data_IF_687985357660
#
_entry.id   IF_687985357660
#
_cell.length_a   1.000
_cell.length_b   1.000
_cell.length_c   1.000
_cell.angle_alpha   90.00
_cell.angle_beta   90.00
_cell.angle_gamma   90.00
#
_symmetry.space_group_name_H-M   'P 1'
#
loop_
_entity.id
_entity.type
_entity.pdbx_description
1 polymer ?
#
# COMPACT_ATOMS: atom_id res chain seq x y z
N UNK A 1 -14.02 0.20 -44.13
CA UNK A 1 -15.02 0.57 -43.18
C UNK A 1 -15.26 -1.33 -42.55
N UNK A 2 -14.87 -1.82 -43.50
CA UNK A 2 -15.36 -3.79 -43.43
C UNK A 2 -14.45 -3.92 -42.38
N UNK A 3 -12.52 -3.75 -42.85
CA UNK A 3 -11.78 -4.07 -41.68
C UNK A 3 -12.20 -4.04 -40.42
N UNK A 4 -12.88 -3.11 -39.91
CA UNK A 4 -13.21 -2.28 -38.70
C UNK A 4 -14.00 -3.65 -37.67
N UNK A 5 -15.26 -3.77 -38.38
CA UNK A 5 -16.08 -4.16 -38.02
C UNK A 5 -16.00 -6.12 -38.35
N UNK A 6 -14.92 -6.50 -38.76
CA UNK A 6 -14.19 -8.05 -38.68
C UNK A 6 -13.43 -8.04 -37.00
N UNK A 7 -12.79 -6.94 -36.67
CA UNK A 7 -11.79 -6.82 -35.93
C UNK A 7 -12.75 -6.57 -34.41
N UNK A 8 -13.54 -5.79 -34.48
CA UNK A 8 -14.58 -5.48 -33.43
C UNK A 8 -15.52 -7.23 -33.22
N UNK A 9 -16.09 -7.68 -34.18
CA UNK A 9 -16.35 -9.07 -34.12
C UNK A 9 -15.23 -10.39 -33.61
N UNK A 10 -14.58 -10.30 -33.92
CA UNK A 10 -13.15 -11.07 -33.19
C UNK A 10 -12.57 -10.46 -31.69
N UNK A 11 -12.67 -9.34 -31.34
CA UNK A 11 -12.65 -9.12 -30.14
C UNK A 11 -13.87 -9.37 -28.86
N UNK A 12 -15.16 -9.09 -29.72
CA UNK A 12 -16.12 -10.07 -29.51
C UNK A 12 -16.49 -11.36 -28.36
N UNK A 13 -15.14 -12.26 -29.91
CA UNK A 13 -15.62 -12.93 -29.87
C UNK A 13 -14.56 -13.84 -28.66
N UNK A 14 -13.23 -12.83 -28.42
CA UNK A 14 -12.49 -13.72 -27.30
C UNK A 14 -12.78 -13.26 -26.38
N UNK A 15 -13.22 -11.96 -25.45
CA UNK A 15 -13.80 -11.95 -24.36
C UNK A 15 -15.44 -12.50 -23.79
N UNK A 16 -15.75 -13.29 -24.70
CA UNK A 16 -16.70 -14.65 -24.35
C UNK A 16 -15.78 -16.06 -24.14
N UNK A 17 -15.00 -16.33 -24.79
CA UNK A 17 -14.62 -17.67 -24.64
C UNK A 17 -13.62 -17.31 -22.98
N UNK A 18 -12.95 -15.92 -22.84
CA UNK A 18 -12.27 -15.90 -21.73
C UNK A 18 -13.59 -16.01 -20.62
N UNK A 19 -14.62 -15.41 -20.43
CA UNK A 19 -15.65 -16.09 -19.54
C UNK A 19 -15.75 -17.36 -19.40
N UNK A 20 -15.71 -18.49 -20.36
CA UNK A 20 -16.07 -19.79 -20.29
C UNK A 20 -14.90 -20.65 -19.59
N UNK A 21 -13.42 -20.00 -19.90
CA UNK A 21 -12.64 -20.53 -19.03
C UNK A 21 -12.76 -21.14 -17.90
N UNK A 22 -12.91 -20.79 -17.03
CA UNK A 22 -13.22 -21.07 -15.67
C UNK A 22 -14.13 -22.51 -15.55
N UNK A 23 -15.27 -22.39 -16.19
CA UNK A 23 -16.33 -23.42 -16.63
C UNK A 23 -15.62 -24.80 -17.30
N UNK A 24 -14.70 -24.15 -18.50
CA UNK A 24 -14.07 -25.02 -19.67
C UNK A 24 -13.25 -25.93 -18.43
N UNK A 25 -12.62 -25.23 -17.49
CA UNK A 25 -11.68 -25.82 -16.80
C UNK A 25 -11.86 -27.04 -15.36
N UNK A 26 -13.40 -26.68 -15.27
CA UNK A 26 -13.96 -27.41 -13.66
C UNK A 26 -14.76 -28.22 -15.35
N UNK A 27 -14.96 -28.30 -15.92
CA UNK A 27 -15.70 -29.72 -16.67
C UNK A 27 -17.24 -29.00 -16.92
N UNK A 28 -17.75 -27.83 -16.51
CA UNK A 28 -19.18 -27.99 -16.35
C UNK A 28 -19.94 -27.04 -17.47
N UNK A 29 -19.37 -27.19 -18.00
CA UNK A 29 -19.70 -26.60 -19.75
C UNK A 29 -20.66 -27.55 -20.73
N UNK A 30 -21.37 -27.33 -21.22
CA UNK A 30 -22.31 -27.77 -22.02
C UNK A 30 -21.58 -28.30 -23.29
N UNK A 31 -22.02 -28.83 -23.83
CA UNK A 31 -20.94 -30.07 -25.35
C UNK A 31 -20.87 -28.93 -26.11
N UNK A 32 -22.07 -28.11 -26.62
CA UNK A 32 -21.82 -26.72 -27.88
C UNK A 32 -20.55 -25.57 -27.71
N UNK A 33 -21.23 -25.76 -25.86
CA UNK A 33 -19.97 -24.67 -25.18
C UNK A 33 -18.44 -24.97 -25.29
N UNK A 34 -18.18 -26.84 -24.63
CA UNK A 34 -17.47 -26.96 -24.80
C UNK A 34 -16.27 -26.92 -26.26
N UNK A 35 -16.73 -27.15 -27.22
CA UNK A 35 -16.54 -27.37 -28.15
C UNK A 35 -15.86 -25.91 -29.01
N UNK A 36 -16.96 -24.80 -28.72
CA UNK A 36 -16.72 -23.63 -29.13
C UNK A 36 -15.69 -23.12 -28.31
N UNK A 37 -14.87 -23.48 -27.52
CA UNK A 37 -13.62 -23.21 -26.48
C UNK A 37 -12.99 -24.25 -26.72
N UNK A 38 -13.19 -25.16 -27.32
CA UNK A 38 -11.85 -26.10 -27.85
C UNK A 38 -11.55 -25.47 -29.17
N UNK A 39 -11.99 -25.21 -29.78
CA UNK A 39 -12.02 -25.01 -31.13
C UNK A 39 -11.06 -23.26 -30.98
N UNK A 40 -11.67 -22.47 -30.36
CA UNK A 40 -10.89 -21.10 -29.83
C UNK A 40 -9.51 -21.07 -29.50
N UNK A 41 -9.23 -22.25 -28.68
CA UNK A 41 -7.76 -22.49 -28.20
C UNK A 41 -7.04 -22.91 -28.91
N UNK A 42 -7.40 -23.53 -30.00
CA UNK A 42 -6.49 -24.00 -30.97
C UNK A 42 -5.57 -22.96 -32.02
N UNK A 43 -6.41 -22.07 -32.08
CA UNK A 43 -5.82 -20.56 -32.41
C UNK A 43 -5.76 -19.27 -32.33
N UNK A 44 -5.98 -19.63 -30.66
CA UNK A 44 -5.58 -18.19 -29.90
C UNK A 44 -5.08 -18.26 -28.80
N UNK A 45 -3.20 -17.89 -28.94
CA UNK A 45 -2.31 -18.21 -28.50
C UNK A 45 -2.55 -17.69 -26.49
N UNK A 46 -2.95 -16.04 -27.14
CA UNK A 46 -3.41 -15.91 -25.72
C UNK A 46 -4.46 -16.22 -25.08
N UNK A 47 -5.99 -16.79 -25.13
CA UNK A 47 -6.71 -17.85 -24.48
C UNK A 47 -6.10 -19.24 -23.69
N UNK A 48 -5.22 -19.68 -24.69
CA UNK A 48 -4.60 -20.75 -24.15
C UNK A 48 -3.30 -20.33 -22.89
N UNK A 49 -2.70 -19.32 -23.21
CA UNK A 49 -2.02 -19.00 -21.98
C UNK A 49 -3.16 -18.95 -20.06
N UNK A 50 -3.66 -18.32 -20.86
CA UNK A 50 -5.29 -17.32 -20.12
C UNK A 50 -5.21 -18.89 -18.93
N UNK A 51 -5.59 -19.99 -19.92
CA UNK A 51 -5.70 -21.37 -19.26
C UNK A 51 -5.23 -22.03 -18.57
N UNK A 52 -3.81 -22.14 -19.02
CA UNK A 52 -2.69 -22.61 -18.13
C UNK A 52 -2.57 -21.59 -16.74
N UNK A 53 -2.35 -19.96 -16.90
CA UNK A 53 -2.29 -20.02 -15.77
C UNK A 53 -3.88 -19.69 -14.38
N UNK A 54 -4.73 -20.43 -15.21
CA UNK A 54 -5.68 -20.79 -14.28
C UNK A 54 -6.06 -22.05 -13.61
N UNK A 55 -5.19 -23.00 -14.74
CA UNK A 55 -4.91 -24.70 -14.49
C UNK A 55 -3.45 -24.34 -13.27
N UNK A 56 -2.68 -23.49 -13.31
CA UNK A 56 -2.21 -23.21 -12.31
C UNK A 56 -2.57 -22.91 -10.75
N UNK A 57 -3.60 -21.82 -11.05
CA UNK A 57 -4.16 -21.74 -9.90
C UNK A 57 -4.96 -22.73 -9.07
N UNK A 58 -5.62 -23.59 -10.08
CA UNK A 58 -6.51 -24.72 -9.72
C UNK A 58 -5.47 -25.59 -9.10
N UNK A 59 -4.05 -25.53 -9.09
CA UNK A 59 -3.22 -26.78 -8.78
C UNK A 59 -2.65 -26.63 -7.44
N UNK A 60 -2.70 -25.21 -7.18
CA UNK A 60 -2.51 -24.50 -5.73
C UNK A 60 -3.81 -24.93 -5.29
N UNK A 61 -4.91 -24.44 -5.31
CA UNK A 61 -6.14 -24.72 -4.54
C UNK A 61 -6.23 -26.32 -4.07
N UNK A 62 -5.83 -27.04 -5.61
CA UNK A 62 -6.02 -28.22 -4.89
C UNK A 62 -5.10 -29.26 -4.49
N UNK A 63 -3.78 -28.78 -4.01
CA UNK A 63 -3.10 -29.55 -3.46
C UNK A 63 -3.60 -30.06 -2.85
N UNK A 64 -3.09 -30.93 -2.37
CA UNK A 64 -3.91 -32.07 -0.58
C UNK A 64 -3.25 -31.00 -0.19
N UNK A 65 -4.12 -30.24 1.20
CA UNK A 65 -4.21 -30.11 1.89
C UNK A 65 -2.97 -31.06 2.95
N UNK A 66 -1.90 -30.90 3.51
CA UNK A 66 -1.53 -32.11 4.21
C UNK A 66 -2.25 -32.19 5.28
N UNK A 67 -2.71 -33.43 5.54
CA UNK A 67 -3.70 -33.81 6.43
C UNK A 67 -3.05 -33.53 7.85
N UNK A 68 -3.42 -32.51 8.16
CA UNK A 68 -2.68 -32.21 9.48
C UNK A 68 -3.70 -32.84 10.22
N UNK A 69 -3.63 -34.02 11.01
CA UNK A 69 -4.61 -34.80 11.70
C UNK A 69 -5.86 -33.86 12.32
N UNK A 70 -6.78 -34.15 12.11
CA UNK A 70 -8.51 -33.39 12.52
C UNK A 70 -8.19 -33.64 13.73
N UNK A 71 -7.00 -34.28 14.62
CA UNK A 71 -7.27 -34.09 15.64
C UNK A 71 -6.10 -33.06 16.53
N UNK A 72 -5.26 -32.62 15.54
CA UNK A 72 -4.05 -32.12 16.11
C UNK A 72 -4.51 -30.46 15.79
N UNK A 73 -4.89 -30.52 14.69
CA UNK A 73 -5.59 -28.70 14.39
C UNK A 73 -6.72 -29.10 14.84
N UNK A 74 -7.83 -29.74 15.48
CA UNK A 74 -8.84 -29.03 16.73
C UNK A 74 -8.32 -29.24 17.74
N UNK A 75 -7.22 -29.79 18.29
CA UNK A 75 -6.60 -29.68 19.61
C UNK A 75 -5.87 -28.27 19.60
N UNK A 76 -5.07 -27.77 18.82
CA UNK A 76 -4.25 -26.52 18.66
C UNK A 76 -5.16 -25.63 18.20
N UNK A 77 -6.86 -25.50 17.86
CA UNK A 77 -7.81 -24.57 18.01
C UNK A 77 -8.26 -24.64 19.47
N UNK A 78 -8.53 -25.44 20.12
CA UNK A 78 -9.17 -25.53 21.25
C UNK A 78 -8.23 -25.58 22.03
N UNK A 79 -6.87 -25.16 22.21
CA UNK A 79 -6.06 -24.80 22.86
C UNK A 79 -5.72 -23.28 23.03
N UNK A 80 -5.80 -22.90 21.80
CA UNK A 80 -6.18 -21.63 21.15
C UNK A 80 -7.64 -20.27 22.17
N UNK A 81 -8.45 -21.33 22.21
CA UNK A 81 -9.29 -20.65 22.79
C UNK A 81 -9.43 -21.03 23.78
N UNK A 82 -8.67 -21.88 25.03
CA UNK A 82 -8.38 -21.93 26.08
C UNK A 82 -7.68 -20.95 26.65
N UNK A 83 -6.62 -20.56 25.67
CA UNK A 83 -5.78 -19.72 26.03
C UNK A 83 -6.62 -18.35 25.89
N UNK A 84 -7.12 -17.94 25.11
CA UNK A 84 -8.31 -16.72 25.18
C UNK A 84 -9.42 -16.66 26.24
N UNK A 85 -9.98 -17.64 26.56
CA UNK A 85 -10.83 -17.60 27.79
C UNK A 85 -9.71 -17.86 29.53
N UNK A 86 -8.41 -17.92 29.07
CA UNK A 86 -8.25 -17.54 30.25
C UNK A 86 -8.61 -16.19 31.28
N UNK A 87 -9.37 -16.31 32.22
CA UNK A 87 -9.38 -15.38 32.34
C UNK A 87 -8.98 -14.18 33.13
N UNK A 88 -9.32 -12.72 32.32
CA UNK A 88 -8.97 -11.86 33.25
C UNK A 88 -9.28 -11.67 34.56
N UNK A 89 -9.38 -12.70 35.73
CA UNK A 89 -9.32 -12.76 36.86
C UNK A 89 -7.98 -12.89 37.73
N UNK A 90 -7.04 -12.15 37.51
CA UNK A 90 -6.18 -11.89 38.76
C UNK A 90 -5.40 -10.32 38.91
N UNK A 91 -5.66 -9.62 37.73
CA UNK A 91 -5.60 -8.03 38.45
C UNK A 91 -7.07 -7.97 39.20
N UNK A 92 -6.89 -8.26 40.15
CA UNK A 92 -7.28 -8.14 41.31
C UNK A 92 -7.34 -6.42 41.71
N UNK A 93 -8.92 -5.91 41.20
CA UNK A 93 -8.80 -4.46 41.64
C UNK A 93 -8.38 -4.39 43.00
N UNK A 94 -7.50 -3.73 43.08
CA UNK A 94 -7.26 -2.69 44.94
C UNK A 94 -8.33 -1.74 44.30
N UNK A 95 -9.83 -1.66 44.90
CA UNK A 95 -10.91 -0.74 44.69
C UNK A 95 -10.42 -0.01 46.23
N UNK A 96 -10.21 1.32 45.46
CA UNK A 96 -9.47 2.29 46.68
C UNK A 96 -10.52 2.38 46.86
N UNK A 97 -10.75 2.42 48.77
CA UNK A 97 -11.48 2.53 49.80
C UNK A 97 -12.45 3.45 50.36
N UNK A 98 -12.29 4.31 49.70
CA UNK A 98 -13.33 5.66 49.73
C UNK A 98 -14.86 6.02 49.06
N UNK A 99 -14.84 4.77 48.66
CA UNK A 99 -16.69 4.76 48.11
C UNK A 99 -17.44 4.17 49.35
N UNK A 100 -17.31 3.48 50.64
CA UNK A 100 -18.17 3.20 51.66
C UNK A 100 -18.67 4.80 52.04
N UNK A 101 -18.92 5.83 51.20
CA UNK A 101 -20.29 7.04 51.95
C UNK A 101 -21.53 6.17 51.98
N UNK A 102 -22.12 5.84 52.88
CA UNK A 102 -23.49 5.26 53.18
C UNK A 102 -24.49 6.45 52.76
N UNK A 103 -24.95 6.12 51.47
CA UNK A 103 -26.10 6.39 50.63
C UNK A 103 -27.41 6.14 50.74
N UNK A 104 -27.82 5.35 52.05
CA UNK A 104 -28.24 4.40 52.13
C UNK A 104 -29.89 5.21 53.10
N UNK A 105 -29.64 6.58 53.27
CA UNK A 105 -30.99 7.04 54.27
C UNK A 105 -31.33 8.62 53.99
N UNK A 106 -30.97 8.98 53.07
CA UNK A 106 -31.85 10.51 52.09
C UNK A 106 -32.76 9.69 50.92
N UNK A 107 -33.38 8.96 51.36
CA UNK A 107 -34.57 9.63 50.35
C UNK A 107 -35.33 11.53 50.36
N UNK A 108 -35.17 11.65 49.48
CA UNK A 108 -36.85 11.94 48.76
C UNK A 108 -36.86 12.66 47.59
N UNK A 109 -37.41 11.86 46.82
CA UNK A 109 -37.52 12.29 45.40
C UNK A 109 -38.82 13.35 45.05
N UNK A 110 -38.71 14.41 44.62
CA UNK A 110 -39.51 15.35 43.95
C UNK A 110 -38.56 15.93 43.34
N UNK A 111 -38.55 16.90 42.27
CA UNK A 111 -38.83 18.13 41.38
C UNK A 111 -36.88 18.04 41.01
N UNK A 112 -36.55 17.29 39.87
CA UNK A 112 -35.63 18.19 38.87
C UNK A 112 -35.81 17.57 37.89
N UNK A 113 -36.51 17.81 36.80
CA UNK A 113 -36.51 17.51 35.39
C UNK A 113 -36.43 18.64 34.57
N UNK A 114 -35.01 19.50 34.91
CA UNK A 114 -34.60 20.50 33.80
C UNK A 114 -33.42 21.06 33.69
N UNK A 115 -32.58 20.26 34.76
CA UNK A 115 -31.05 21.03 34.67
C UNK A 115 -29.75 19.63 33.65
N UNK A 116 -30.67 18.76 33.38
CA UNK A 116 -29.70 17.56 33.11
C UNK A 116 -28.77 17.93 31.56
N UNK A 117 -29.41 18.94 30.43
CA UNK A 117 -28.97 19.56 29.28
C UNK A 117 -27.98 20.28 28.77
N UNK A 118 -27.69 21.11 30.14
CA UNK A 118 -26.79 22.32 29.83
C UNK A 118 -25.42 21.78 29.80
N UNK A 119 -25.09 20.53 31.47
CA UNK A 119 -23.86 20.17 31.59
C UNK A 119 -22.79 19.27 31.03
N UNK A 120 -23.79 18.44 30.16
CA UNK A 120 -23.02 17.62 29.22
C UNK A 120 -22.56 18.77 27.98
N UNK A 121 -23.49 19.51 27.45
CA UNK A 121 -22.28 20.64 26.64
C UNK A 121 -21.08 21.33 27.13
N UNK A 122 -21.62 21.86 28.42
CA UNK A 122 -20.07 22.17 28.67
C UNK A 122 -19.08 21.70 28.60
N UNK A 123 -19.59 19.94 29.45
CA UNK A 123 -17.82 19.20 29.29
C UNK A 123 -17.56 18.66 28.04
N UNK A 124 -18.68 18.74 27.51
CA UNK A 124 -17.90 18.69 25.64
C UNK A 124 -17.23 19.63 24.79
N UNK A 125 -17.86 20.84 24.75
CA UNK A 125 -17.29 21.85 24.71
C UNK A 125 -16.01 22.32 25.03
N UNK A 126 -16.09 22.03 26.52
CA UNK A 126 -14.29 22.34 27.43
C UNK A 126 -13.33 21.29 27.06
N UNK A 127 -13.90 19.94 26.68
CA UNK A 127 -12.61 19.41 25.89
C UNK A 127 -12.48 19.23 24.78
N UNK A 128 -13.02 19.72 23.67
CA UNK A 128 -13.04 20.39 22.84
C UNK A 128 -12.13 21.81 22.55
N UNK A 129 -12.60 22.30 23.46
CA UNK A 129 -11.31 24.17 22.49
C UNK A 129 -10.26 23.85 24.23
N UNK A 130 -10.53 22.82 24.98
CA UNK A 130 -9.06 22.73 26.16
C UNK A 130 -7.70 21.75 25.01
N UNK A 131 -8.13 21.34 24.02
CA UNK A 131 -7.69 19.60 22.84
C UNK A 131 -7.30 20.82 21.78
N UNK A 132 -7.91 21.87 21.32
CA UNK A 132 -7.57 22.54 20.48
C UNK A 132 -6.43 23.83 20.46
N UNK A 133 -6.97 24.70 21.99
CA UNK A 133 -6.03 25.46 22.43
C UNK A 133 -4.27 25.01 22.88
N UNK A 134 -4.81 23.19 23.68
CA UNK A 134 -3.03 22.70 23.60
C UNK A 134 -2.46 22.55 22.49
N UNK A 135 -2.84 22.33 21.19
CA UNK A 135 -2.00 22.11 19.65
C UNK A 135 -1.55 23.22 18.91
N UNK A 136 -2.62 24.73 19.47
CA UNK A 136 -1.62 25.98 19.32
C UNK A 136 -0.73 26.28 20.54
N UNK A 137 -0.73 25.95 21.41
CA UNK A 137 0.18 25.29 22.43
C UNK A 137 1.50 24.44 22.15
N UNK A 138 1.62 23.79 21.08
CA UNK A 138 2.82 23.06 20.60
C UNK A 138 3.97 24.67 20.96
N UNK A 139 4.79 24.81 21.44
CA UNK A 139 5.54 24.96 22.15
C UNK A 139 6.24 26.16 21.01
N UNK A 140 6.10 27.52 20.92
CA UNK A 140 6.99 28.62 20.92
C UNK A 140 8.35 27.78 21.52
N UNK A 141 8.97 26.81 20.86
CA UNK A 141 10.45 26.67 21.65
C UNK A 141 11.00 28.52 20.67
N UNK A 142 11.00 28.89 21.90
CA UNK A 142 12.12 30.14 21.77
C UNK A 142 13.23 29.09 21.31
N UNK A 143 13.75 29.61 20.81
CA UNK A 143 15.35 29.57 20.15
C UNK A 143 16.71 30.16 21.10
N UNK A 144 16.20 29.11 22.47
CA UNK A 144 17.42 29.27 22.99
C UNK A 144 18.59 28.31 21.82
N UNK A 145 19.37 29.43 21.05
CA UNK A 145 20.23 29.22 21.22
C UNK A 145 21.55 28.17 21.78
N UNK A 146 21.30 26.50 20.93
CA UNK A 146 22.37 25.57 21.65
C UNK A 146 23.21 25.61 20.85
N UNK A 147 23.85 26.16 21.82
CA UNK A 147 25.24 25.66 21.39
C UNK A 147 25.92 23.94 21.83
N UNK A 148 24.76 23.09 21.26
CA UNK A 148 24.85 21.81 21.45
C UNK A 148 26.26 21.45 20.70
N UNK A 149 27.74 21.11 21.11
CA UNK A 149 28.54 20.83 20.46
C UNK A 149 28.06 19.28 19.59
N UNK A 150 28.50 19.80 18.45
CA UNK A 150 28.18 18.30 17.27
C UNK A 150 28.53 17.04 17.74
N UNK A 151 29.18 17.03 19.23
CA UNK A 151 29.35 15.82 19.50
C UNK A 151 28.42 14.89 20.17
N UNK A 152 27.07 15.26 19.92
CA UNK A 152 25.79 14.55 20.35
C UNK A 152 24.70 14.51 19.97
N UNK A 153 24.75 15.16 18.18
CA UNK A 153 23.64 14.73 16.96
C UNK A 153 23.97 13.02 17.28
N UNK A 154 22.21 13.00 17.24
CA UNK A 154 22.27 11.41 16.60
C UNK A 154 22.82 11.21 15.48
N UNK A 155 23.39 10.28 15.05
CA UNK A 155 24.08 9.68 13.73
C UNK A 155 22.88 9.70 13.17
N UNK A 156 21.77 9.18 12.90
CA UNK A 156 20.66 9.80 11.73
C UNK A 156 19.46 10.63 11.73
N UNK A 157 19.82 11.74 11.01
CA UNK A 157 18.24 12.15 10.35
C UNK A 157 17.17 11.69 9.85
N UNK A 158 16.15 11.76 10.29
CA UNK A 158 14.83 11.40 10.22
C UNK A 158 14.11 12.49 8.92
N UNK A 159 14.12 11.76 7.62
CA UNK A 159 13.87 12.83 6.11
C UNK A 159 12.51 13.08 5.96
N UNK A 160 11.39 11.54 6.76
CA UNK A 160 10.04 11.47 6.14
C UNK A 160 9.82 10.23 6.84
N UNK A 161 8.94 10.28 7.35
CA UNK A 161 8.07 8.69 7.73
C UNK A 161 6.99 8.59 7.95
N UNK A 162 5.85 7.99 7.88
CA UNK A 162 4.45 7.85 7.66
C UNK A 162 4.32 6.64 7.41
N UNK A 163 2.73 6.60 7.45
CA UNK A 163 1.91 5.24 7.36
C UNK A 163 0.59 5.36 6.32
N UNK A 164 0.69 4.47 5.40
CA UNK A 164 0.09 4.04 4.14
C UNK A 164 -0.71 3.05 4.14
N UNK A 165 -2.23 3.87 4.30
CA UNK A 165 -3.81 2.59 3.75
C UNK A 165 -4.00 2.49 2.68
N UNK A 166 -3.65 1.08 2.35
CA UNK A 166 -4.19 0.91 0.99
C UNK A 166 -5.69 0.24 1.06
N UNK A 167 -6.19 0.05 -0.19
CA UNK A 167 -7.46 0.01 -0.14
C UNK A 167 -7.92 -0.30 -1.80
N UNK A 168 -8.73 -1.12 -1.41
CA UNK A 168 -9.49 -1.54 -3.24
C UNK A 168 -10.74 -1.58 -2.81
N UNK A 169 -11.81 -1.03 -3.46
CA UNK A 169 -13.13 -0.39 -3.49
C UNK A 169 -13.73 0.23 -2.63
N UNK A 170 -12.93 0.52 -1.52
CA UNK A 170 -12.65 0.88 -0.14
C UNK A 170 -12.70 -0.10 0.83
N UNK A 171 -12.41 -1.27 0.64
CA UNK A 171 -12.15 -2.38 1.39
C UNK A 171 -10.82 -2.00 1.46
N UNK A 172 -10.02 -2.14 3.20
CA UNK A 172 -8.96 -1.85 3.42
C UNK A 172 -7.76 -3.16 2.35
N UNK A 173 -7.28 -3.11 1.91
CA UNK A 173 -6.12 -3.77 1.98
C UNK A 173 -4.75 -4.16 2.41
N UNK A 174 -3.92 -3.44 2.81
CA UNK A 174 -3.14 -3.44 3.70
C UNK A 174 -2.75 -2.03 4.31
N UNK A 175 -2.03 -1.90 5.23
CA UNK A 175 -1.18 -0.81 5.74
C UNK A 175 0.19 -0.75 5.48
N UNK A 176 0.90 0.04 5.83
CA UNK A 176 2.80 -0.04 5.55
C UNK A 176 3.13 1.15 6.39
N UNK A 177 3.72 0.76 7.32
CA UNK A 177 4.57 1.90 8.08
C UNK A 177 6.12 2.21 7.57
N UNK A 178 6.74 3.67 7.36
CA UNK A 178 7.74 3.75 6.76
C UNK A 178 8.38 4.69 7.06
N UNK A 179 10.58 4.28 7.22
CA UNK A 179 10.89 5.66 7.57
C UNK A 179 12.01 6.14 6.53
N UNK A 180 12.45 6.73 6.32
CA UNK A 180 13.44 7.22 5.52
C UNK A 180 14.35 7.96 6.41
N UNK A 181 15.73 7.80 6.86
CA UNK A 181 16.60 7.98 7.48
C UNK A 181 18.02 8.62 6.66
N UNK A 182 18.56 9.27 6.81
CA UNK A 182 19.74 10.12 6.49
C UNK A 182 21.18 9.85 7.53
N UNK A 183 22.29 9.02 7.58
CA UNK A 183 23.05 8.49 8.13
C UNK A 183 23.89 10.01 7.93
N UNK A 184 24.17 10.44 8.65
CA UNK A 184 24.66 11.69 8.34
C UNK A 184 26.21 11.30 8.70
N UNK A 185 26.77 10.66 8.72
CA UNK A 185 28.61 10.12 8.93
C UNK A 185 28.35 9.49 7.49
N UNK A 186 27.85 8.67 7.22
CA UNK A 186 28.08 7.96 5.78
C UNK A 186 27.36 8.86 4.40
N UNK A 187 26.32 9.64 4.90
CA UNK A 187 25.85 10.07 4.16
C UNK A 187 24.82 8.96 3.03
N UNK A 188 24.15 8.26 3.66
CA UNK A 188 23.48 7.22 3.00
C UNK A 188 22.08 7.57 3.63
N UNK A 189 21.06 7.19 2.84
CA UNK A 189 19.93 7.30 2.95
C UNK A 189 19.55 6.21 2.99
N UNK A 190 18.83 5.42 4.08
CA UNK A 190 18.00 4.53 4.48
C UNK A 190 16.39 4.33 4.59
N UNK A 191 15.88 3.76 3.68
CA UNK A 191 14.28 3.60 3.80
C UNK A 191 14.23 2.26 4.30
N UNK A 192 12.96 2.00 6.08
CA UNK A 192 12.89 1.06 5.98
C UNK A 192 11.34 0.70 6.08
N UNK A 193 10.71 0.07 5.78
CA UNK A 193 9.33 -0.10 5.88
C UNK A 193 8.89 -1.32 6.62
N UNK A 194 7.43 -1.71 6.96
CA UNK A 194 6.90 -2.75 7.46
C UNK A 194 5.30 -2.96 6.83
N UNK A 195 4.97 -3.59 5.91
CA UNK A 195 3.69 -3.86 5.64
C UNK A 195 3.06 -4.74 6.19
N UNK A 196 2.01 -4.48 6.80
CA UNK A 196 1.05 -5.69 6.99
C UNK A 196 -0.28 -5.69 6.58
N UNK A 197 -0.28 -7.16 5.54
CA UNK A 197 -1.38 -7.43 5.21
C UNK A 197 -2.73 -8.16 5.63
N UNK A 198 -4.02 -7.62 5.84
CA UNK A 198 -4.91 -8.31 6.60
C UNK A 198 -6.36 -9.26 5.55
N UNK A 199 -5.85 -8.71 4.05
CA UNK A 199 -7.49 -9.52 3.71
C UNK A 199 -6.98 -10.05 2.35
N UNK A 200 -5.29 -10.07 1.92
CA UNK A 200 -5.07 -10.88 0.89
C UNK A 200 -4.72 -12.30 1.16
N UNK A 201 -5.27 -13.38 0.15
CA UNK A 201 -4.76 -14.64 0.37
C UNK A 201 -3.38 -15.03 0.75
N UNK A 202 -2.58 -14.27 1.51
CA UNK A 202 -0.88 -14.39 2.04
C UNK A 202 -1.25 -12.83 2.79
N UNK A 203 -1.99 -12.80 3.92
CA UNK A 203 -2.01 -12.17 5.22
C UNK A 203 -0.79 -12.22 5.98
N UNK A 204 0.16 -11.38 6.56
CA UNK A 204 1.42 -11.49 6.54
C UNK A 204 2.38 -10.49 6.73
N UNK A 205 3.05 -9.98 7.07
CA UNK A 205 4.28 -8.92 7.07
C UNK A 205 5.21 -9.30 6.18
N UNK A 206 5.53 -8.47 5.60
CA UNK A 206 7.06 -7.74 5.23
C UNK A 206 7.65 -7.15 5.40
N UNK A 207 9.23 -7.38 5.69
CA UNK A 207 9.72 -5.92 6.01
C UNK A 207 10.90 -5.85 4.73
N UNK A 208 10.90 -4.85 4.02
CA UNK A 208 11.95 -3.51 3.31
C UNK A 208 12.67 -2.99 3.97
N UNK A 209 13.70 -3.16 3.69
CA UNK A 209 15.26 -2.28 2.93
C UNK A 209 15.72 -1.79 2.31
N UNK A 210 15.74 -0.49 2.16
CA UNK A 210 16.38 0.40 0.88
C UNK A 210 17.57 1.56 0.93
N UNK A 211 18.88 1.34 0.52
CA UNK A 211 19.90 1.65 0.72
C UNK A 211 20.21 2.83 -0.59
N UNK A 212 20.28 4.47 -0.40
CA UNK A 212 20.45 5.14 -1.23
C UNK A 212 21.34 6.04 -0.83
N UNK A 213 22.47 6.51 -2.25
CA UNK A 213 23.34 7.63 -1.55
C UNK A 213 22.71 9.05 -1.28
N UNK A 214 23.58 10.29 -1.05
CA UNK A 214 22.72 11.58 -0.93
C UNK A 214 21.69 11.82 -2.21
N UNK A 215 22.59 11.68 -3.08
CA UNK A 215 22.15 11.80 -4.29
C UNK A 215 21.20 10.92 -4.66
N UNK A 216 20.50 10.11 -3.89
CA UNK A 216 19.57 9.09 -4.60
C UNK A 216 19.05 8.04 -5.42
N UNK A 217 20.47 7.65 -5.59
CA UNK A 217 21.06 6.41 -6.32
C UNK A 217 20.88 5.42 -5.45
N UNK A 218 19.56 4.19 -5.85
CA UNK A 218 20.13 2.98 -5.31
C UNK A 218 21.49 2.10 -4.95
N UNK A 219 21.19 1.60 -3.88
CA UNK A 219 22.77 0.92 -3.80
C UNK A 219 22.31 -0.70 -3.35
N UNK A 220 21.44 -0.79 -2.73
CA UNK A 220 20.62 -2.20 -2.30
C UNK A 220 19.50 -1.92 -2.08
N UNK A 221 18.62 -3.06 -2.31
CA UNK A 221 17.04 -3.41 -1.95
C UNK A 221 16.78 -5.06 -1.38
N UNK A 222 16.17 -4.91 -0.08
CA UNK A 222 15.55 -5.83 -0.11
C UNK A 222 14.14 -5.74 0.40
N UNK A 223 13.39 -7.28 -0.15
CA UNK A 223 11.84 -7.10 0.70
C UNK A 223 12.07 -8.84 0.77
N UNK A 224 11.29 -9.08 2.44
CA UNK A 224 11.49 -10.22 2.84
C UNK A 224 9.73 -10.58 3.34
N UNK A 225 9.67 -11.96 3.61
CA UNK A 225 8.27 -11.98 3.50
C UNK A 225 7.07 -12.78 2.63
N UNK A 226 5.61 -13.15 3.09
CA UNK A 226 5.09 -13.96 2.30
C UNK A 226 4.65 -12.98 1.55
N UNK A 227 4.56 -11.39 1.54
CA UNK A 227 3.73 -10.93 0.17
C UNK A 227 4.82 -10.72 -1.03
N UNK A 228 6.07 -10.97 -0.52
CA UNK A 228 6.99 -11.27 -1.70
C UNK A 228 5.82 -12.07 -2.90
N UNK A 229 5.68 -11.65 -3.94
CA UNK A 229 4.83 -12.43 -5.39
C UNK A 229 5.74 -13.35 -6.29
N UNK A 230 5.54 -14.54 -6.04
CA UNK A 230 6.12 -15.64 -6.43
C UNK A 230 7.52 -16.17 -5.33
N UNK A 231 7.62 -15.57 -4.12
CA UNK A 231 8.59 -16.33 -3.27
C UNK A 231 8.50 -15.39 -2.00
N UNK A 232 9.75 -15.71 -1.12
CA UNK A 232 9.79 -15.36 0.27
C UNK A 232 10.36 -14.36 0.10
N UNK A 233 11.63 -14.00 -0.84
CA UNK A 233 12.61 -12.50 -0.24
C UNK A 233 12.70 -12.49 -2.22
N UNK A 234 13.11 -10.64 -1.79
CA UNK A 234 13.95 -10.59 -3.43
C UNK A 234 14.92 -9.60 -3.24
N UNK A 235 16.02 -9.43 -3.63
CA UNK A 235 16.95 -8.51 -3.35
C UNK A 235 17.52 -7.83 -4.41
N UNK A 236 17.94 -6.68 -4.25
CA UNK A 236 18.39 -5.99 -5.77
C UNK A 236 19.63 -5.08 -5.43
N UNK A 237 20.98 -5.67 -5.66
CA UNK A 237 22.23 -5.01 -5.71
C UNK A 237 22.60 -4.06 -7.01
N UNK A 238 22.83 -2.38 -6.81
CA UNK A 238 23.52 -1.90 -7.40
C UNK A 238 25.06 -1.72 -8.05
N UNK A 239 25.73 -1.66 -8.93
CA UNK A 239 26.99 -1.70 -9.49
C UNK A 239 27.10 -1.59 -10.53
N UNK A 240 28.17 -0.50 -10.79
CA UNK A 240 28.73 0.09 -12.45
C UNK A 240 28.23 -0.08 -13.13
N UNK A 241 26.70 0.92 -12.49
CA UNK A 241 25.78 0.56 -13.91
C UNK A 241 24.54 -0.35 -14.53
N UNK A 242 24.70 -1.01 -13.39
CA UNK A 242 23.73 -2.58 -13.64
C UNK A 242 23.37 -2.95 -11.99
N UNK A 243 22.17 -3.37 -12.50
CA UNK A 243 21.56 -4.04 -11.00
C UNK A 243 21.05 -5.50 -11.17
N UNK A 244 21.65 -6.04 -10.64
CA UNK A 244 21.67 -7.64 -10.46
C UNK A 244 20.50 -8.01 -9.25
N UNK A 245 18.95 -8.57 -9.66
CA UNK A 245 17.62 -8.63 -9.24
C UNK A 245 17.75 -10.02 -8.62
N UNK A 246 17.25 -10.50 -7.49
CA UNK A 246 17.41 -12.27 -7.30
C UNK A 246 16.22 -12.36 -6.62
N UNK A 247 15.28 -13.51 -6.75
CA UNK A 247 14.07 -13.72 -6.29
C UNK A 247 14.47 -14.95 -5.84
N UNK A 248 14.07 -15.16 -4.58
CA UNK A 248 14.23 -16.24 -3.58
C UNK A 248 12.93 -17.03 -3.68
N UNK A 249 12.54 -18.43 -4.01
CA UNK A 249 11.51 -19.16 -3.89
C UNK A 249 11.59 -20.64 -3.19
N UNK A 250 11.46 -21.00 -2.29
CA UNK A 250 11.74 -22.30 -1.81
C UNK A 250 12.89 -22.88 -2.27
N UNK A 251 13.91 -22.55 -1.94
CA UNK A 251 15.54 -22.48 -1.84
C UNK A 251 16.07 -22.13 -3.36
N UNK A 252 14.75 -21.96 -4.48
CA UNK A 252 15.33 -21.77 -6.02
C UNK A 252 15.72 -20.59 -5.63
N UNK A 253 16.97 -19.74 -6.43
CA UNK A 253 17.06 -18.47 -6.67
C UNK A 253 17.02 -18.19 -8.49
N UNK A 254 16.19 -17.31 -8.92
CA UNK A 254 16.02 -16.69 -9.94
C UNK A 254 16.91 -15.33 -10.07
N UNK A 255 17.73 -15.22 -11.00
CA UNK A 255 18.57 -14.29 -11.20
C UNK A 255 18.02 -13.35 -12.40
N UNK A 256 18.04 -11.98 -12.62
CA UNK A 256 18.10 -11.39 -13.59
C UNK A 256 19.24 -9.80 -13.46
N UNK A 257 19.96 -9.82 -14.48
CA UNK A 257 21.00 -8.46 -14.48
C UNK A 257 20.54 -7.66 -15.36
N UNK A 258 20.22 -6.52 -15.01
CA UNK A 258 19.38 -5.72 -16.21
C UNK A 258 20.62 -4.03 -15.93
N UNK A 259 21.22 -3.46 -17.47
CA UNK A 259 22.06 -2.74 -17.58
C UNK A 259 20.75 -1.30 -17.67
N UNK A 260 21.34 -0.72 -16.75
CA UNK A 260 20.48 0.70 -16.27
C UNK A 260 20.46 1.96 -17.09
N UNK A 261 19.37 2.35 -17.85
CA UNK A 261 19.43 3.01 -18.58
C UNK A 261 18.48 3.98 -18.35
N UNK A 262 18.68 5.42 -17.75
CA UNK A 262 18.78 6.74 -17.02
C UNK A 262 18.62 6.59 -15.77
N UNK A 263 17.44 7.14 -14.90
CA UNK A 263 17.65 6.91 -13.51
C UNK A 263 16.93 6.14 -12.93
N UNK A 264 17.32 4.91 -12.30
CA UNK A 264 17.20 3.49 -11.74
C UNK A 264 15.85 3.71 -10.37
N UNK A 265 14.91 3.26 -10.42
CA UNK A 265 13.76 3.69 -9.23
C UNK A 265 13.32 2.16 -9.13
N UNK A 266 12.87 1.67 -7.70
CA UNK A 266 12.93 0.42 -7.36
C UNK A 266 10.74 0.95 -7.59
N UNK A 267 10.24 0.12 -7.77
CA UNK A 267 8.29 0.04 -7.72
C UNK A 267 8.33 -1.02 -7.79
N UNK A 268 7.15 -1.39 -6.70
CA UNK A 268 6.96 -1.87 -6.27
C UNK A 268 5.56 -2.08 -5.87
N UNK A 269 4.58 -2.71 -6.54
CA UNK A 269 2.92 -2.12 -6.71
C UNK A 269 2.50 -2.54 -4.56
N UNK A 270 3.30 -3.63 -4.17
CA UNK A 270 3.03 -3.79 -2.98
C UNK A 270 3.64 -3.00 -2.01
N UNK A 271 4.40 -2.05 -2.31
CA UNK A 271 5.26 -0.85 -1.18
C UNK A 271 4.97 0.29 -1.91
N UNK A 272 4.42 0.86 -0.55
CA UNK A 272 3.67 2.26 -1.12
C UNK A 272 4.83 3.37 -0.82
N UNK A 273 6.04 2.96 0.38
CA UNK A 273 7.07 3.49 0.41
C UNK A 273 7.80 3.90 -0.85
N UNK A 274 7.84 2.95 -1.82
CA UNK A 274 9.07 3.45 -3.20
C UNK A 274 8.33 4.82 -3.52
N UNK A 275 6.89 4.53 -3.77
CA UNK A 275 5.85 6.30 -4.19
C UNK A 275 6.74 7.56 -3.79
N UNK A 276 7.09 7.16 -2.13
CA UNK A 276 7.23 8.33 -1.46
C UNK A 276 9.19 8.55 -1.68
N UNK A 277 9.69 7.59 -1.83
CA UNK A 277 10.89 8.00 -2.30
C UNK A 277 11.38 8.36 -3.41
N UNK A 278 10.14 8.21 -4.86
CA UNK A 278 10.58 8.26 -6.12
C UNK A 278 9.95 9.77 -6.26
N UNK A 279 9.13 10.15 -5.41
CA UNK A 279 8.22 11.61 -5.26
C UNK A 279 9.21 12.40 -4.74
N UNK A 280 10.20 11.97 -4.03
CA UNK A 280 11.41 13.04 -3.34
C UNK A 280 12.02 13.08 -4.51
N UNK A 281 12.78 12.12 -4.90
CA UNK A 281 13.39 11.94 -6.43
C UNK A 281 13.06 12.90 -7.31
N UNK A 282 12.32 12.53 -7.58
CA UNK A 282 11.21 13.93 -8.65
C UNK A 282 11.12 15.71 -7.92
N UNK A 283 10.76 15.45 -6.83
CA UNK A 283 10.99 16.96 -6.59
C UNK A 283 12.42 17.36 -6.43
N UNK A 284 13.30 16.84 -5.89
CA UNK A 284 14.75 17.05 -6.09
C UNK A 284 14.92 17.33 -7.22
N UNK A 285 14.80 16.53 -8.75
CA UNK A 285 14.84 16.94 -10.11
C UNK A 285 14.12 18.25 -10.24
N UNK A 286 13.00 18.40 -9.96
CA UNK A 286 12.01 19.59 -10.47
C UNK A 286 12.89 21.02 -9.84
N UNK A 287 12.84 20.76 -8.67
CA UNK A 287 13.75 21.76 -7.63
C UNK A 287 14.65 22.37 -8.03
N UNK A 288 15.65 21.49 -9.27
CA UNK A 288 16.74 21.96 -9.35
C UNK A 288 16.77 22.43 -10.89
N UNK A 289 15.51 22.77 -11.43
CA UNK A 289 14.86 23.27 -12.44
C UNK A 289 15.44 22.51 -13.77
N UNK A 290 15.05 21.19 -13.80
CA UNK A 290 14.60 19.91 -14.55
C UNK A 290 13.08 19.96 -15.20
N UNK A 291 12.89 20.09 -16.11
CA UNK A 291 11.35 19.76 -16.72
C UNK A 291 11.02 18.32 -16.79
N UNK A 292 9.67 18.36 -16.07
CA UNK A 292 9.52 17.04 -15.69
C UNK A 292 9.07 16.30 -17.26
N UNK A 293 8.88 16.69 -18.40
CA UNK A 293 8.56 16.27 -19.71
C UNK A 293 10.14 15.59 -20.26
N UNK A 294 10.81 15.76 -19.60
CA UNK A 294 12.53 15.66 -20.11
C UNK A 294 12.84 14.73 -18.36
N UNK A 295 11.89 14.43 -18.09
CA UNK A 295 12.94 13.26 -16.68
C UNK A 295 12.31 12.32 -17.30
N UNK A 296 13.31 11.17 -17.29
CA UNK A 296 13.33 9.52 -17.43
C UNK A 296 14.01 8.65 -16.92
N UNK A 297 13.20 7.42 -16.35
CA UNK A 297 13.53 7.07 -15.31
C UNK A 297 13.22 5.28 -15.90
N UNK A 298 14.01 4.71 -15.23
CA UNK A 298 13.77 3.03 -15.48
C UNK A 298 13.31 3.07 -13.77
N UNK A 299 11.94 2.35 -13.98
CA UNK A 299 11.08 1.52 -13.18
C UNK A 299 11.77 -0.41 -13.01
N UNK A 300 12.32 -0.19 -12.25
CA UNK A 300 12.64 -1.65 -11.63
C UNK A 300 11.22 -2.37 -10.80
N UNK A 301 11.19 -3.61 -10.97
CA UNK A 301 9.74 -4.33 -10.60
C UNK A 301 10.90 -5.49 -10.22
N UNK A 302 11.60 -5.55 -8.90
CA UNK A 302 12.17 -7.14 -8.66
C UNK A 302 11.90 -7.87 -8.13
N UNK A 303 10.44 -8.32 -7.76
CA UNK A 303 9.91 -9.36 -7.69
C UNK A 303 9.01 -9.79 -8.94
N UNK A 304 9.18 -9.09 -9.98
CA UNK A 304 8.78 -9.44 -11.52
C UNK A 304 10.19 -9.75 -12.13
N UNK A 305 11.24 -9.69 -11.97
CA UNK A 305 12.45 -9.79 -12.24
C UNK A 305 12.50 -8.83 -13.54
N UNK A 306 11.39 -7.45 -13.66
CA UNK A 306 11.74 -6.84 -14.41
C UNK A 306 12.06 -5.32 -14.67
N UNK A 307 12.84 -4.56 -15.74
CA UNK A 307 12.70 -3.02 -15.75
C UNK A 307 11.60 -2.12 -16.80
N UNK A 308 11.01 -1.61 -16.66
CA UNK A 308 10.22 -0.66 -17.51
C UNK A 308 10.46 0.69 -17.91
N UNK A 309 10.74 1.20 -18.73
CA UNK A 309 10.42 2.96 -19.04
C UNK A 309 9.31 3.45 -18.04
N UNK A 310 9.44 4.41 -17.37
CA UNK A 310 8.89 5.06 -16.49
C UNK A 310 9.06 6.78 -16.51
N UNK A 311 7.92 7.76 -17.16
CA UNK A 311 7.69 8.47 -17.33
C UNK A 311 6.67 9.79 -16.46
N UNK A 312 6.82 10.97 -16.47
CA UNK A 312 6.22 11.90 -15.56
C UNK A 312 5.35 12.37 -17.45
N UNK A 313 4.13 11.95 -17.41
CA UNK A 313 3.05 12.29 -18.61
C UNK A 313 1.98 13.42 -18.40
N UNK A 314 1.78 13.74 -17.11
CA UNK A 314 0.89 15.18 -16.67
C UNK A 314 1.21 15.43 -15.21
N UNK A 315 1.11 16.53 -15.51
CA UNK A 315 1.09 17.21 -13.91
C UNK A 315 0.10 18.97 -13.59
N UNK A 316 -1.03 18.36 -13.06
CA UNK A 316 -2.02 19.05 -13.03
C UNK A 316 -2.57 19.49 -11.81
N UNK A 317 -3.48 20.31 -11.28
CA UNK A 317 -4.34 20.63 -9.85
C UNK A 317 -5.29 19.59 -10.18
N UNK A 318 -5.62 18.94 -8.93
CA UNK A 318 -6.88 18.07 -8.20
C UNK A 318 -6.95 18.45 -7.18
N UNK A 319 -8.30 18.05 -6.95
CA UNK A 319 -9.15 17.79 -5.28
C UNK A 319 -9.23 15.98 -4.39
N UNK A 320 -8.92 16.28 -4.02
CA UNK A 320 -9.17 15.38 -3.00
C UNK A 320 -10.25 15.36 -1.76
N UNK A 321 -11.06 14.54 -1.49
CA UNK A 321 -12.00 14.69 -0.58
C UNK A 321 -11.75 14.20 1.33
N UNK A 322 -11.62 14.84 1.97
CA UNK A 322 -11.28 14.39 3.27
C UNK A 322 -12.77 15.16 4.22
N UNK A 323 -13.19 13.89 4.96
CA UNK A 323 -14.17 14.42 5.98
C UNK A 323 -15.30 15.17 4.74
N UNK A 324 -15.53 15.62 3.94
CA UNK A 324 -16.65 16.16 3.43
C UNK A 324 -15.38 17.66 2.72
N UNK A 325 -14.72 18.00 3.28
CA UNK A 325 -13.98 18.86 3.12
C UNK A 325 -12.94 18.81 1.79
N UNK A 326 -12.64 19.67 1.00
CA UNK A 326 -11.72 19.90 -0.49
C UNK A 326 -10.59 20.26 0.06
N UNK A 327 -9.79 19.04 -0.30
CA UNK A 327 -7.85 19.08 -0.41
C UNK A 327 -7.75 19.28 -1.86
N UNK A 328 -6.84 20.72 -2.02
CA UNK A 328 -6.24 21.20 -3.31
C UNK A 328 -4.84 20.68 -3.61
N UNK A 329 -4.59 19.88 -4.55
CA UNK A 329 -3.33 18.88 -4.40
C UNK A 329 -2.67 18.83 -5.94
N UNK A 330 -1.01 18.69 -5.96
CA UNK A 330 -1.14 18.54 -6.91
C UNK A 330 -0.63 17.17 -8.08
N UNK A 331 -1.44 16.58 -8.36
CA UNK A 331 -1.32 15.49 -9.50
C UNK A 331 -0.51 15.57 -10.53
N UNK A 332 0.28 14.46 -10.44
CA UNK A 332 1.26 13.64 -10.90
C UNK A 332 0.90 12.69 -11.95
N UNK A 333 0.74 12.47 -13.40
CA UNK A 333 0.42 11.02 -13.77
C UNK A 333 2.15 10.51 -14.29
N UNK A 334 1.86 9.09 -13.86
CA UNK A 334 3.30 8.15 -14.28
C UNK A 334 2.95 7.05 -14.96
N UNK A 335 2.82 6.96 -16.40
CA UNK A 335 3.23 5.89 -16.99
C UNK A 335 4.24 4.93 -17.17
N UNK A 336 4.23 4.10 -16.92
CA UNK A 336 5.13 2.92 -17.12
C UNK A 336 4.88 1.30 -17.72
N UNK A 337 5.94 1.05 -18.29
CA UNK A 337 5.78 -0.16 -19.44
C UNK A 337 5.67 0.21 -20.85
N UNK A 338 5.48 -0.58 -22.00
CA UNK A 338 5.57 -0.50 -23.21
C UNK A 338 4.42 0.73 -24.21
N UNK A 339 4.60 1.15 -24.78
CA UNK A 339 3.09 1.82 -25.84
C UNK A 339 1.74 1.30 -25.58
N UNK A 340 1.94 0.14 -25.74
CA UNK A 340 0.63 -1.29 -26.24
C UNK A 340 0.30 -1.54 -24.67
N UNK A 341 1.07 -1.52 -23.34
CA UNK A 341 0.64 -2.29 -22.09
C UNK A 341 1.10 -0.79 -21.00
N UNK A 342 0.34 0.51 -21.35
CA UNK A 342 0.75 0.93 -20.24
C UNK A 342 0.27 0.98 -19.00
N UNK A 343 1.08 0.93 -18.15
CA UNK A 343 0.39 1.28 -16.40
C UNK A 343 0.42 2.70 -16.13
N UNK A 344 -0.65 3.65 -15.49
CA UNK A 344 -0.85 4.50 -15.19
C UNK A 344 -0.86 4.85 -14.36
N UNK A 345 0.51 5.29 -13.18
CA UNK A 345 0.32 5.79 -11.75
C UNK A 345 -0.15 7.05 -11.64
N UNK A 346 -1.13 7.49 -11.01
CA UNK A 346 -1.18 8.64 -10.20
C UNK A 346 -0.53 8.85 -8.70
N UNK A 347 0.42 9.94 -8.64
CA UNK A 347 0.76 10.59 -7.33
C UNK A 347 -0.08 12.09 -6.99
N UNK A 348 -0.71 12.10 -5.82
CA UNK A 348 -1.00 13.24 -4.95
C UNK A 348 -0.25 14.20 -4.22
N UNK A 349 0.06 15.49 -4.94
CA UNK A 349 0.89 16.29 -3.67
C UNK A 349 0.54 16.91 -2.83
N UNK A 350 -0.26 17.39 -1.52
CA UNK A 350 -0.18 18.65 -1.05
C UNK A 350 0.46 19.35 -0.61
N UNK A 351 0.17 20.48 -0.31
CA UNK A 351 1.55 21.87 0.12
C UNK A 351 0.66 21.68 1.23
N UNK A 352 1.77 21.64 2.82
CA UNK A 352 1.38 21.88 3.87
C UNK A 352 2.56 23.12 4.09
N UNK A 353 2.49 23.95 3.49
CA UNK A 353 3.30 25.22 3.91
C UNK A 353 4.48 25.45 4.23
N UNK A 354 5.01 24.24 4.89
CA UNK A 354 6.26 23.88 5.20
C UNK A 354 7.04 23.02 3.90
N UNK A 355 6.48 22.06 3.17
CA UNK A 355 6.74 21.02 2.45
C UNK A 355 5.54 20.37 1.59
N UNK A 356 6.04 20.32 0.26
CA UNK A 356 5.42 19.53 -0.55
C UNK A 356 5.66 18.09 -0.51
N UNK A 357 4.32 17.11 -0.03
CA UNK A 357 4.22 15.61 0.47
C UNK A 357 3.20 14.98 -0.27
N UNK A 358 3.69 13.49 -0.57
CA UNK A 358 2.65 12.99 -1.24
C UNK A 358 1.86 12.53 0.03
N UNK A 359 0.58 12.39 -0.54
CA UNK A 359 -0.50 12.22 0.44
C UNK A 359 -1.24 10.97 0.39
N UNK A 360 -1.42 10.83 -1.60
CA UNK A 360 -2.14 9.74 -1.82
C UNK A 360 -1.31 8.96 -3.35
N UNK A 361 -1.75 7.96 -3.12
CA UNK A 361 -1.77 6.89 -4.57
C UNK A 361 -2.70 6.38 -5.03
N UNK A 362 -2.55 6.37 -6.30
CA UNK A 362 -3.60 5.66 -7.34
C UNK A 362 -2.89 4.92 -8.23
N UNK A 363 -3.01 3.24 -8.07
CA UNK A 363 -2.57 2.56 -9.06
C UNK A 363 -3.78 1.84 -9.65
N UNK A 364 -4.14 2.18 -11.08
CA UNK A 364 -5.54 1.21 -11.76
C UNK A 364 -4.98 -0.10 -12.06
N UNK A 365 -6.12 -1.23 -11.86
CA UNK A 365 -5.81 -1.96 -12.29
C UNK A 365 -6.34 -2.40 -13.71
N UNK A 366 -5.28 -2.90 -14.43
CA UNK A 366 -5.43 -3.26 -15.71
C UNK A 366 -6.80 -3.50 -16.55
N UNK A 367 -7.16 -2.80 -17.29
CA UNK A 367 -8.68 -2.96 -17.72
C UNK A 367 -8.87 -4.68 -18.04
N UNK A 368 -7.77 -5.66 -18.58
CA UNK A 368 -8.20 -6.83 -18.71
C UNK A 368 -9.02 -7.58 -17.38
N UNK A 369 -8.70 -7.33 -16.68
CA UNK A 369 -9.63 -7.48 -15.40
C UNK A 369 -10.55 -6.52 -15.07
N UNK A 370 -11.72 -7.15 -15.59
CA UNK A 370 -12.80 -6.32 -15.42
C UNK A 370 -13.45 -6.14 -14.32
N UNK A 371 -13.26 -7.20 -13.37
CA UNK A 371 -13.78 -7.27 -11.98
C UNK A 371 -12.88 -6.65 -10.57
N UNK A 372 -12.12 -5.77 -11.31
CA UNK A 372 -10.82 -5.08 -10.23
C UNK A 372 -10.44 -4.22 -10.32
N UNK A 373 -11.28 -3.24 -9.15
CA UNK A 373 -11.67 -1.47 -8.89
C UNK A 373 -10.09 -1.23 -8.64
N UNK A 374 -9.77 0.14 -8.95
CA UNK A 374 -8.03 0.67 -8.62
C UNK A 374 -8.04 0.08 -7.17
N UNK A 375 -6.13 0.07 -6.75
CA UNK A 375 -5.82 0.53 -5.65
C UNK A 375 -5.88 1.91 -5.63
N UNK A 376 -6.35 2.23 -3.86
CA UNK A 376 -5.86 3.43 -3.68
C UNK A 376 -5.08 3.84 -2.51
N UNK A 377 -3.69 4.58 -2.50
CA UNK A 377 -3.30 4.39 -1.08
C UNK A 377 -3.24 5.67 -0.89
N UNK A 378 -3.31 5.91 0.87
CA UNK A 378 -3.24 7.49 1.47
C UNK A 378 -2.49 7.51 2.47
N UNK A 379 -1.98 8.55 3.20
CA UNK A 379 -1.05 8.82 4.28
C UNK A 379 -1.97 8.97 5.62
N UNK A 380 -2.45 8.02 5.90
CA UNK A 380 -3.15 7.94 6.96
C UNK A 380 -2.42 8.86 8.37
N UNK A 381 -1.56 9.04 8.60
CA UNK A 381 -0.63 9.73 9.97
C UNK A 381 -0.98 11.12 9.44
N UNK A 382 -1.21 11.44 8.17
CA UNK A 382 -1.82 12.64 7.81
C UNK A 382 -3.14 12.73 7.87
N UNK A 383 -3.78 11.94 7.27
CA UNK A 383 -5.17 12.22 6.96
C UNK A 383 -6.09 10.40 7.84
N UNK A 384 -6.19 10.83 8.75
CA UNK A 384 -6.28 9.63 9.83
C UNK A 384 -7.82 9.26 9.44
N UNK A 385 -8.64 10.03 8.92
CA UNK A 385 -10.45 9.71 8.67
C UNK A 385 -10.36 9.49 7.51
N UNK A 386 -9.31 9.20 6.57
CA UNK A 386 -9.55 9.13 4.92
C UNK A 386 -8.65 9.90 4.13
N UNK A 387 -8.88 9.75 2.87
CA UNK A 387 -8.87 10.03 1.87
C UNK A 387 -10.22 9.77 0.62
N UNK A 388 -10.25 10.46 0.10
CA UNK A 388 -10.99 9.60 -1.07
C UNK A 388 -10.93 10.69 -2.52
N UNK A 389 -11.08 9.99 -3.91
CA UNK A 389 -10.82 10.82 -4.85
C UNK A 389 -12.05 11.30 -5.35
N UNK A 390 -12.17 12.50 -5.40
CA UNK A 390 -13.64 13.53 -5.93
C UNK A 390 -14.12 12.72 -7.05
N UNK A 391 -15.07 12.15 -6.99
CA UNK A 391 -15.69 11.04 -7.88
C UNK A 391 -15.69 11.50 -9.77
N UNK A 392 -14.98 10.83 -10.22
CA UNK A 392 -15.50 11.01 -11.79
C UNK A 392 -14.76 11.68 -12.86
N UNK A 393 -13.76 11.80 -12.80
CA UNK A 393 -13.24 11.61 -14.59
C UNK A 393 -13.13 9.78 -14.47
N UNK A 394 -14.60 9.77 -15.37
CA UNK A 394 -14.75 8.25 -16.33
C UNK A 394 -14.19 8.90 -17.56
#
# INVERSE_FOLDING_TARGET
MEDLAGRMKKEESHLEIVELLPWYLNETLDAKERTKVTEHLKSCASCSQELDELKGLQKVITAPVQELSSETALEHTMQQIRSRRKPASAQAQQRPSWWKLDWGTMLRPRMALAVGILAAVFVSVGVFVGLQLQAEKRVKLEEVGSQLTDEYAPPSLILQQGIFKMTMSGSPLSEESFTLTMNRKFKELQLNSKIEASELSRAGQAIQEFHLTNDYQPVDYSLEGPMVYQGDRVHATFKNGQVVMSLFENEKVSNRVVDLKGIPIILDFSVMSHFAVFHRILRYRLDNGESWEKLQFTALAPQALRDEPLFVTKKEEALLKNQGQMLKVTRYRLEMGPKDNVLAVELYEADTGKEKVLVAIRIPVQKRVSSLSDIFAYRSDLYPQGLALTGGEK
#
